data_IF_831968844100
#
_entry.id   IF_831968844100
#
_cell.length_a   1.000
_cell.length_b   1.000
_cell.length_c   1.000
_cell.angle_alpha   90.00
_cell.angle_beta   90.00
_cell.angle_gamma   90.00
#
_symmetry.space_group_name_H-M   'P 1'
#
loop_
_entity.id
_entity.type
_entity.pdbx_description
1 polymer ?
#
# COMPACT_ATOMS: atom_id res chain seq x y z
N UNK A 1 21.47 14.47 18.44
CA UNK A 1 22.06 12.95 17.99
C UNK A 1 23.21 12.57 17.18
N UNK A 2 24.49 12.17 17.68
CA UNK A 2 25.49 11.69 16.73
C UNK A 2 26.03 10.58 16.68
N UNK A 3 26.36 9.84 16.00
CA UNK A 3 27.04 8.53 15.82
C UNK A 3 28.70 8.57 15.41
N UNK A 4 29.23 8.05 16.19
CA UNK A 4 30.75 8.05 16.09
C UNK A 4 31.03 7.41 15.20
N UNK A 5 30.02 5.88 14.68
CA UNK A 5 30.45 5.14 13.97
C UNK A 5 30.32 5.37 12.07
N UNK A 6 29.00 6.27 11.98
CA UNK A 6 29.10 6.32 10.72
C UNK A 6 28.77 8.04 10.62
N UNK A 7 28.89 8.56 11.24
CA UNK A 7 29.32 10.54 11.52
C UNK A 7 27.51 10.60 11.02
N UNK A 8 26.52 10.17 11.15
CA UNK A 8 25.08 10.32 11.17
C UNK A 8 24.77 11.22 12.44
N UNK A 9 24.38 12.37 12.09
CA UNK A 9 24.14 13.09 13.15
C UNK A 9 22.46 14.17 12.78
N UNK A 10 22.04 15.04 13.94
CA UNK A 10 21.25 16.02 13.58
C UNK A 10 20.35 16.03 14.85
N UNK A 11 19.44 16.91 14.51
CA UNK A 11 18.59 17.47 15.75
C UNK A 11 17.14 16.70 16.03
N UNK A 12 16.43 16.86 16.79
CA UNK A 12 15.32 16.01 17.10
C UNK A 12 14.54 15.81 15.68
N UNK A 13 14.37 17.27 14.98
CA UNK A 13 13.41 16.75 13.76
C UNK A 13 13.88 16.09 12.57
N UNK A 14 15.38 16.12 12.42
CA UNK A 14 16.06 15.08 11.92
C UNK A 14 15.64 13.81 12.25
N UNK A 15 16.08 13.30 13.53
CA UNK A 15 16.03 11.84 13.71
C UNK A 15 14.59 11.42 13.73
N UNK A 16 13.39 12.39 13.83
CA UNK A 16 12.03 11.84 13.74
C UNK A 16 11.99 11.52 12.11
N UNK A 17 12.55 12.13 11.42
CA UNK A 17 12.42 12.49 9.72
C UNK A 17 12.85 11.18 8.73
N UNK A 18 13.96 10.66 9.86
CA UNK A 18 15.05 9.62 9.35
C UNK A 18 14.40 8.19 9.81
N UNK A 19 14.01 8.29 10.96
CA UNK A 19 13.56 7.19 12.31
C UNK A 19 12.14 6.54 11.09
N UNK A 20 11.71 7.64 11.55
CA UNK A 20 9.75 7.22 11.55
C UNK A 20 9.66 7.62 9.56
N UNK A 21 10.75 8.13 9.06
CA UNK A 21 10.41 8.12 7.34
C UNK A 21 9.51 9.00 7.29
N UNK A 22 9.26 10.40 7.73
CA UNK A 22 8.58 11.44 7.96
C UNK A 22 8.86 12.23 7.10
N UNK A 23 8.46 13.77 5.99
CA UNK A 23 8.54 14.64 5.94
C UNK A 23 9.10 15.77 7.22
N UNK A 24 9.02 16.63 6.49
CA UNK A 24 9.70 17.48 7.60
C UNK A 24 8.25 18.45 8.34
N UNK A 25 7.34 18.72 7.83
CA UNK A 25 5.98 19.03 8.24
C UNK A 25 5.09 17.76 9.02
N UNK A 26 5.23 16.45 8.58
CA UNK A 26 4.99 15.50 9.41
C UNK A 26 5.91 15.23 11.26
N UNK A 27 7.17 15.29 10.63
CA UNK A 27 7.85 15.15 12.02
C UNK A 27 8.02 16.26 12.82
N UNK A 28 7.58 17.73 12.52
CA UNK A 28 7.15 18.69 13.25
C UNK A 28 5.87 18.22 14.33
N UNK A 29 5.07 17.96 13.33
CA UNK A 29 3.68 17.70 14.26
C UNK A 29 3.08 16.08 15.34
N UNK A 30 4.33 15.32 14.56
CA UNK A 30 4.65 14.16 16.12
C UNK A 30 5.09 14.89 17.48
N UNK A 31 6.41 15.72 16.50
CA UNK A 31 7.17 15.93 17.64
C UNK A 31 6.45 17.31 18.82
N UNK A 32 5.31 18.04 18.16
CA UNK A 32 5.16 19.37 18.42
C UNK A 32 3.90 18.37 19.56
N UNK A 33 2.92 17.62 18.81
CA UNK A 33 2.03 16.56 19.81
C UNK A 33 2.84 15.73 20.83
N UNK A 34 4.01 15.14 20.64
CA UNK A 34 4.41 14.66 22.00
C UNK A 34 4.73 15.67 23.05
N UNK A 35 5.07 16.96 22.69
CA UNK A 35 5.69 18.01 23.67
C UNK A 35 4.84 18.79 24.19
N UNK A 36 2.74 18.16 23.54
CA UNK A 36 1.87 19.36 23.99
C UNK A 36 1.86 20.80 23.38
N UNK A 37 2.19 20.90 22.37
CA UNK A 37 2.72 22.08 21.80
C UNK A 37 1.89 22.05 20.35
N UNK A 38 0.90 23.28 20.42
CA UNK A 38 0.49 23.40 18.79
C UNK A 38 1.11 23.71 17.59
N UNK A 39 1.34 23.20 16.84
CA UNK A 39 2.09 23.91 15.69
C UNK A 39 1.02 24.73 15.12
N UNK A 40 1.29 26.27 14.51
CA UNK A 40 0.96 27.43 13.77
C UNK A 40 0.30 26.83 12.93
N UNK A 41 -0.92 26.84 12.25
CA UNK A 41 -1.48 26.85 11.35
C UNK A 41 -1.63 27.65 10.75
N UNK A 42 -1.96 28.03 8.97
CA UNK A 42 -2.64 29.21 8.60
C UNK A 42 -4.55 28.76 9.00
N UNK A 43 -4.97 30.04 8.88
CA UNK A 43 -6.70 29.45 9.76
C UNK A 43 -7.14 28.96 8.37
N UNK A 44 -8.04 27.20 9.06
CA UNK A 44 -8.60 26.18 8.11
C UNK A 44 -7.90 25.41 6.82
N UNK A 45 -6.59 24.86 7.51
CA UNK A 45 -6.11 24.39 7.14
C UNK A 45 -5.85 23.16 7.56
N UNK A 46 -6.49 21.72 6.95
CA UNK A 46 -6.81 20.51 7.64
C UNK A 46 -5.57 19.54 8.05
N UNK A 47 -5.76 18.99 9.11
CA UNK A 47 -4.37 17.96 9.61
C UNK A 47 -4.03 17.26 9.02
N UNK A 48 -3.19 17.48 7.94
CA UNK A 48 -2.54 16.60 7.19
C UNK A 48 -1.98 15.49 7.43
N UNK A 49 -1.54 15.43 8.96
CA UNK A 49 -1.21 13.78 9.78
C UNK A 49 -2.59 13.20 9.56
N UNK A 50 -3.76 13.53 10.47
CA UNK A 50 -4.62 13.07 10.44
C UNK A 50 -5.75 12.44 9.30
N UNK A 51 -5.23 13.37 8.14
CA UNK A 51 -5.84 12.68 7.09
C UNK A 51 -5.03 11.54 6.66
N UNK A 52 -3.67 11.42 6.11
CA UNK A 52 -2.90 10.58 5.72
C UNK A 52 -3.34 9.35 7.43
N UNK A 53 -3.34 9.71 8.65
CA UNK A 53 -3.53 8.81 9.16
C UNK A 53 -4.93 7.73 8.73
N UNK A 54 -5.80 8.70 8.72
CA UNK A 54 -7.04 7.77 8.43
C UNK A 54 -7.48 6.89 7.07
N UNK A 55 -6.48 7.81 6.11
CA UNK A 55 -6.35 7.11 4.72
C UNK A 55 -5.53 5.41 4.71
N UNK A 56 -4.61 5.94 5.72
CA UNK A 56 -3.68 4.95 5.86
C UNK A 56 -4.54 3.54 6.30
N UNK A 57 -5.11 4.38 7.41
CA UNK A 57 -5.88 3.58 7.91
C UNK A 57 -7.13 2.54 7.16
N UNK A 58 -7.28 3.08 6.31
CA UNK A 58 -8.84 2.73 5.18
C UNK A 58 -7.74 1.33 4.27
N UNK A 59 -6.66 1.69 3.89
CA UNK A 59 -6.11 1.24 2.96
C UNK A 59 -5.45 0.04 3.22
N UNK A 60 -4.93 0.16 4.89
CA UNK A 60 -5.59 -1.31 5.60
C UNK A 60 -6.46 -2.21 5.49
N UNK A 61 -7.34 -1.51 5.75
CA UNK A 61 -9.17 -2.13 5.81
C UNK A 61 -9.38 -3.13 4.16
N UNK A 62 -8.92 -2.00 3.23
CA UNK A 62 -8.70 -2.48 2.02
C UNK A 62 -7.93 -3.71 1.60
N UNK A 63 -6.88 -3.72 1.98
CA UNK A 63 -5.96 -4.65 2.05
C UNK A 63 -6.13 -5.87 2.27
N UNK A 64 -6.93 -5.83 3.99
CA UNK A 64 -7.74 -7.10 4.74
C UNK A 64 -8.69 -7.69 4.35
N UNK A 65 -9.72 -6.79 3.51
CA UNK A 65 -10.79 -7.08 2.38
C UNK A 65 -10.77 -7.55 1.75
N UNK A 66 -10.04 -7.35 0.51
CA UNK A 66 -9.36 -8.00 -0.65
C UNK A 66 -8.66 -9.50 -0.07
N UNK A 67 -7.64 -9.53 1.17
CA UNK A 67 -7.31 -11.06 1.48
C UNK A 67 -8.61 -11.75 1.88
N UNK A 68 -9.56 -11.55 2.46
CA UNK A 68 -10.53 -12.16 2.85
C UNK A 68 -11.35 -12.47 1.46
N UNK A 69 -11.48 -11.43 0.40
CA UNK A 69 -12.46 -12.60 -0.58
C UNK A 69 -11.46 -13.34 -1.35
N UNK A 70 -9.99 -13.06 -1.07
CA UNK A 70 -9.12 -14.87 -1.44
C UNK A 70 -9.52 -15.76 -1.04
N UNK A 71 -9.51 -15.93 0.05
CA UNK A 71 -9.94 -16.85 1.13
C UNK A 71 -11.66 -17.50 0.99
N UNK A 72 -12.33 -16.22 0.83
CA UNK A 72 -13.62 -16.92 1.06
C UNK A 72 -14.78 -16.66 -0.06
N UNK A 73 -14.31 -15.81 -0.92
CA UNK A 73 -15.52 -15.29 -2.09
C UNK A 73 -16.03 -16.68 -3.12
N UNK A 74 -17.35 -16.34 -3.19
CA UNK A 74 -17.91 -17.58 -3.96
C UNK A 74 -16.76 -17.62 -5.59
N UNK A 75 -15.92 -17.14 -6.56
CA UNK A 75 -14.95 -17.06 -7.60
C UNK A 75 -13.81 -17.11 -6.77
N UNK A 76 -13.25 -17.38 -5.92
CA UNK A 76 -11.78 -17.37 -5.24
C UNK A 76 -11.41 -18.41 -6.28
N UNK A 77 -11.85 -19.70 -6.24
CA UNK A 77 -10.92 -20.65 -6.81
C UNK A 77 -10.31 -20.08 -8.03
N UNK A 78 -11.00 -19.08 -8.86
CA UNK A 78 -9.88 -18.86 -10.57
C UNK A 78 -8.76 -17.94 -9.97
N UNK A 79 -8.55 -17.24 -8.54
CA UNK A 79 -7.40 -16.47 -7.93
C UNK A 79 -6.71 -17.53 -7.66
N UNK A 80 -7.35 -18.52 -6.88
CA UNK A 80 -6.62 -20.07 -6.12
C UNK A 80 -5.55 -20.52 -7.51
N UNK A 81 -6.38 -21.00 -8.62
CA UNK A 81 -5.63 -21.88 -9.36
C UNK A 81 -4.80 -20.47 -10.03
N UNK A 82 -4.82 -19.25 -10.32
CA UNK A 82 -4.41 -18.65 -10.60
C UNK A 82 -2.82 -18.19 -10.21
N UNK A 83 -2.78 -18.38 -9.08
CA UNK A 83 -1.21 -18.36 -8.10
C UNK A 83 -1.00 -19.54 -7.73
N UNK A 84 -1.51 -20.29 -7.63
CA UNK A 84 -0.69 -22.14 -7.28
C UNK A 84 -0.40 -22.71 -8.64
N UNK A 85 -1.19 -23.04 -9.40
CA UNK A 85 -1.23 -23.25 -11.19
C UNK A 85 0.23 -22.89 -11.81
N UNK A 86 -0.63 -21.46 -12.08
CA UNK A 86 -0.14 -20.53 -13.07
C UNK A 86 1.39 -20.16 -13.28
N UNK A 87 1.36 -19.88 -11.19
CA UNK A 87 2.84 -19.17 -11.20
C UNK A 87 3.47 -19.95 -9.94
N UNK A 88 2.63 -21.25 -9.20
CA UNK A 88 3.30 -21.96 -8.63
C UNK A 88 3.28 -21.89 -6.90
N UNK A 89 2.86 -20.43 -6.79
CA UNK A 89 3.28 -19.58 -5.37
C UNK A 89 2.09 -20.30 -4.33
N UNK A 90 3.03 -20.84 -3.28
CA UNK A 90 2.21 -21.06 -2.11
C UNK A 90 1.59 -20.40 -1.53
N UNK A 91 0.48 -20.74 -0.77
CA UNK A 91 -0.37 -19.78 0.65
C UNK A 91 0.53 -19.19 1.24
N UNK A 92 1.48 -19.87 1.84
CA UNK A 92 2.69 -19.26 2.70
C UNK A 92 2.94 -17.77 2.48
N UNK A 93 3.38 -17.65 0.96
CA UNK A 93 3.88 -16.46 0.35
C UNK A 93 3.10 -15.73 0.14
N UNK A 94 1.60 -16.05 -0.65
CA UNK A 94 0.56 -15.31 -1.16
C UNK A 94 0.19 -14.43 0.65
N UNK A 95 0.40 -15.13 1.74
CA UNK A 95 0.20 -14.01 3.32
C UNK A 95 1.26 -13.16 3.78
N UNK A 96 2.87 -13.81 3.06
CA UNK A 96 3.70 -13.22 3.89
C UNK A 96 3.81 -11.56 2.91
N UNK A 97 2.95 -11.74 1.85
CA UNK A 97 3.34 -10.58 0.66
C UNK A 97 1.49 -9.92 0.74
N UNK A 98 0.94 -10.58 1.50
CA UNK A 98 -0.99 -10.16 1.66
C UNK A 98 -1.47 -9.77 0.51
N UNK A 99 -1.57 -10.72 -0.70
CA UNK A 99 -2.03 -11.34 -1.49
C UNK A 99 -3.87 -11.33 -1.48
N UNK A 100 -4.28 -10.77 -2.37
CA UNK A 100 -6.05 -10.26 -2.48
C UNK A 100 -6.75 -10.55 -3.33
N UNK A 101 -7.82 -10.91 -3.51
CA UNK A 101 -8.62 -10.98 -4.64
C UNK A 101 -9.57 -9.49 -4.44
N UNK A 102 -9.65 -8.78 -5.67
CA UNK A 102 -10.87 -8.03 -6.27
C UNK A 102 -11.73 -8.77 -6.53
N UNK A 103 -12.57 -9.02 -6.13
CA UNK A 103 -13.86 -9.68 -7.06
C UNK A 103 -14.83 -9.03 -8.24
N UNK A 104 -14.55 -9.64 -9.05
CA UNK A 104 -15.37 -9.20 -10.10
C UNK A 104 -17.09 -8.13 -9.86
N UNK A 105 -17.46 -7.42 -10.58
CA UNK A 105 -18.49 -6.62 -10.31
C UNK A 105 -18.41 -4.86 -9.50
N UNK A 106 -18.95 -3.89 -9.62
CA UNK A 106 -18.62 -2.47 -10.10
C UNK A 106 -18.34 -2.03 -8.61
N UNK A 107 -18.98 -2.34 -7.64
CA UNK A 107 -19.24 -2.10 -6.28
C UNK A 107 -19.19 -2.60 -5.17
N UNK A 108 -18.20 -3.83 -4.95
CA UNK A 108 -18.08 -4.79 -4.14
C UNK A 108 -17.19 -3.84 -2.87
N UNK A 109 -16.31 -3.18 -3.02
CA UNK A 109 -15.13 -2.92 -1.85
C UNK A 109 -16.12 -1.45 -1.31
N UNK A 110 -16.78 -0.65 -2.23
CA UNK A 110 -17.69 0.47 -2.19
C UNK A 110 -18.69 -0.27 -1.19
N UNK A 111 -19.48 -1.06 -1.23
CA UNK A 111 -20.04 -1.84 -0.15
C UNK A 111 -20.01 -2.32 0.76
N UNK A 112 -18.77 -2.76 0.54
CA UNK A 112 -18.09 -2.91 2.11
C UNK A 112 -17.58 -2.31 3.06
N UNK A 113 -16.72 -1.31 2.18
CA UNK A 113 -16.21 0.04 2.98
C UNK A 113 -16.79 1.35 3.04
N UNK A 114 -17.24 1.46 1.79
CA UNK A 114 -17.83 2.70 1.80
C UNK A 114 -19.56 3.48 1.71
N UNK A 115 -19.70 2.79 3.05
CA UNK A 115 -21.17 3.20 3.55
C UNK A 115 -21.72 4.52 4.12
N UNK A 116 -20.74 5.29 4.49
CA UNK A 116 -20.73 6.47 4.48
C UNK A 116 -20.14 7.77 3.65
N UNK A 117 -20.28 9.00 3.53
CA UNK A 117 -19.55 9.49 2.59
C UNK A 117 -18.22 9.67 3.19
N UNK A 118 -17.84 10.24 4.56
CA UNK A 118 -16.61 10.03 4.16
C UNK A 118 -15.86 8.88 3.86
N UNK A 119 -16.11 7.96 4.64
CA UNK A 119 -15.73 6.72 3.80
C UNK A 119 -15.24 6.34 2.40
N UNK A 120 -16.20 7.03 1.45
CA UNK A 120 -16.29 6.95 -0.06
C UNK A 120 -15.10 7.83 -0.36
N UNK A 121 -15.75 9.30 -0.03
CA UNK A 121 -14.26 10.61 0.28
C UNK A 121 -12.80 9.71 0.16
N UNK A 122 -12.62 9.09 1.23
CA UNK A 122 -10.84 8.43 1.56
C UNK A 122 -10.99 7.58 0.46
N UNK A 123 -11.78 6.76 0.14
CA UNK A 123 -11.45 5.53 -0.78
C UNK A 123 -11.34 6.34 -1.87
N UNK A 124 -11.79 7.20 -2.95
CA UNK A 124 -11.57 8.23 -3.76
C UNK A 124 -10.20 8.57 -4.10
N UNK A 125 -9.65 8.99 -2.69
CA UNK A 125 -8.53 9.65 -2.31
C UNK A 125 -7.38 9.11 -2.71
N UNK A 126 -7.34 7.82 -1.67
CA UNK A 126 -6.88 6.59 -1.72
C UNK A 126 -6.86 5.57 -2.99
N UNK A 127 -7.46 6.38 -3.96
CA UNK A 127 -7.31 5.40 -5.36
C UNK A 127 -7.96 4.17 -5.82
N UNK A 128 -8.89 4.33 -4.61
CA UNK A 128 -9.66 2.96 -4.61
C UNK A 128 -10.96 2.34 -5.41
N UNK A 129 -11.78 4.06 -5.52
CA UNK A 129 -12.65 4.27 -6.18
C UNK A 129 -12.40 4.79 -7.45
N UNK A 130 -12.99 4.94 -8.37
CA UNK A 130 -13.53 6.21 -9.67
C UNK A 130 -14.74 6.75 -9.47
N UNK A 131 -14.89 7.86 -9.88
CA UNK A 131 -15.65 8.96 -9.68
C UNK A 131 -16.18 8.40 -11.33
N UNK A 132 -17.84 8.27 -11.78
CA UNK A 132 -18.53 8.38 -13.12
C UNK A 132 -18.48 9.79 -13.58
N UNK A 133 -17.68 10.30 -14.84
CA UNK A 133 -17.68 11.47 -15.48
C UNK A 133 -19.01 11.90 -16.02
N UNK A 134 -19.93 11.06 -16.11
CA UNK A 134 -21.40 11.45 -16.08
C UNK A 134 -22.31 11.41 -15.25
N UNK A 135 -21.78 11.10 -14.19
CA UNK A 135 -22.59 10.98 -13.08
C UNK A 135 -21.91 11.54 -11.93
N UNK A 136 -21.78 12.72 -11.49
CA UNK A 136 -20.82 13.23 -10.39
C UNK A 136 -22.00 12.74 -9.21
N UNK A 137 -20.61 12.20 -7.80
CA UNK A 137 -20.97 11.89 -6.72
C UNK A 137 -21.77 10.38 -6.68
N UNK A 138 -21.44 9.36 -8.27
CA UNK A 138 -21.57 8.38 -8.35
C UNK A 138 -20.31 7.32 -8.22
N UNK A 139 -19.70 6.82 -7.83
CA UNK A 139 -18.60 5.97 -7.47
C UNK A 139 -18.59 4.36 -8.17
N UNK A 140 -17.25 4.08 -8.41
CA UNK A 140 -17.31 2.16 -8.29
C UNK A 140 -15.69 1.82 -8.40
N UNK A 141 -15.49 0.77 -8.00
CA UNK A 141 -14.36 0.05 -7.61
C UNK A 141 -13.44 0.68 -8.64
N UNK A 142 -12.17 0.70 -8.56
CA UNK A 142 -10.89 0.82 -9.51
C UNK A 142 -10.70 -0.73 -9.54
N UNK A 143 -10.15 -1.58 -8.36
CA UNK A 143 -9.82 -2.90 -8.89
C UNK A 143 -11.29 -3.59 -9.21
N UNK A 144 -11.29 -4.56 -10.17
CA UNK A 144 -12.44 -5.68 -10.55
C UNK A 144 -11.52 -6.78 -11.06
N UNK A 145 -11.60 -8.26 -10.67
CA UNK A 145 -11.46 -9.15 -11.27
C UNK A 145 -9.85 -9.52 -11.61
N UNK A 146 -9.30 -8.66 -10.28
CA UNK A 146 -7.55 -9.11 -10.49
C UNK A 146 -6.99 -9.29 -8.81
N UNK A 147 -5.91 -9.86 -9.29
CA UNK A 147 -5.24 -10.55 -8.07
C UNK A 147 -4.81 -8.92 -7.46
N UNK A 148 -4.68 -8.69 -6.09
CA UNK A 148 -4.61 -7.58 -5.28
C UNK A 148 -2.84 -7.79 -4.54
N UNK A 149 -2.35 -6.83 -5.20
CA UNK A 149 -0.93 -6.59 -4.57
C UNK A 149 -0.82 -5.22 -3.42
N UNK A 150 -0.88 -5.44 -2.11
CA UNK A 150 -0.26 -4.31 -1.64
C UNK A 150 0.82 -3.82 -1.12
N UNK A 151 1.05 -2.37 -1.91
CA UNK A 151 1.95 -1.76 -1.77
C UNK A 151 2.64 -0.86 -0.27
N UNK A 152 3.51 -1.43 0.42
CA UNK A 152 3.81 -1.10 1.50
C UNK A 152 5.08 -0.02 2.01
N UNK A 153 4.83 0.68 2.35
CA UNK A 153 6.30 1.77 3.00
C UNK A 153 6.86 0.62 3.71
N UNK A 154 7.83 1.58 3.67
CA UNK A 154 9.21 1.01 4.85
C UNK A 154 9.21 0.36 6.37
N UNK A 155 7.73 0.86 6.75
CA UNK A 155 6.71 0.22 8.02
C UNK A 155 6.03 -0.48 8.00
N UNK A 156 6.12 -1.15 6.82
CA UNK A 156 4.92 -1.89 6.34
C UNK A 156 3.55 -1.46 6.35
N UNK A 157 3.29 -0.25 6.48
CA UNK A 157 1.59 0.16 6.35
C UNK A 157 1.28 0.46 4.67
N UNK A 158 0.43 -0.45 4.45
CA UNK A 158 -0.38 -0.63 2.96
C UNK A 158 -0.97 1.22 2.78
N UNK A 159 0.08 2.01 1.66
CA UNK A 159 -0.18 3.00 1.22
C UNK A 159 -0.75 3.32 -0.61
N UNK A 160 -0.69 1.83 -1.18
CA UNK A 160 -1.18 1.81 -2.26
C UNK A 160 -1.40 0.43 -2.94
N UNK A 161 -2.13 -0.25 -4.20
CA UNK A 161 -2.14 -0.89 -4.29
C UNK A 161 -1.64 -1.34 -6.29
N UNK A 162 -1.30 -2.58 -6.49
CA UNK A 162 -1.18 -2.97 -7.86
C UNK A 162 -2.32 -4.03 -8.33
N UNK A 163 -3.11 -4.35 -9.24
CA UNK A 163 -3.74 -4.95 -9.66
C UNK A 163 -3.60 -5.74 -10.44
N UNK A 164 -3.23 -6.88 -11.05
CA UNK A 164 -2.88 -8.10 -12.12
C UNK A 164 -4.54 -8.66 -12.50
N UNK A 165 -4.57 -8.42 -13.76
CA UNK A 165 -6.30 -9.08 -14.25
C UNK A 165 -5.73 -10.53 -14.77
N UNK A 166 -6.87 -11.20 -14.71
CA UNK A 166 -6.37 -12.59 -15.46
C UNK A 166 -6.79 -12.89 -16.46
N UNK A 167 -5.79 -13.61 -17.32
CA UNK A 167 -6.42 -13.82 -19.25
C UNK A 167 -5.68 -12.54 -19.45
N UNK A 168 -6.44 -12.41 -20.46
CA UNK A 168 -5.74 -11.05 -21.83
C UNK A 168 -7.05 -9.41 -21.53
N UNK A 169 -7.82 -9.33 -20.56
CA UNK A 169 -8.00 -8.59 -19.87
C UNK A 169 -6.87 -7.25 -19.54
N UNK A 170 -7.17 -5.95 -20.16
CA UNK A 170 -6.69 -5.12 -20.64
C UNK A 170 -7.06 -3.69 -19.47
N UNK A 171 -6.23 -3.26 -18.68
CA UNK A 171 -5.09 -3.15 -18.91
C UNK A 171 -4.46 -4.42 -17.82
N UNK A 172 -3.33 -5.01 -18.24
CA UNK A 172 -3.22 -6.34 -17.79
C UNK A 172 -2.79 -6.32 -16.08
N UNK A 173 -1.85 -4.95 -16.08
CA UNK A 173 -1.77 -4.44 -14.45
C UNK A 173 -2.16 -3.51 -14.41
N UNK A 174 -2.36 -2.87 -13.09
CA UNK A 174 -3.19 -1.75 -12.76
C UNK A 174 -2.99 -0.94 -11.38
N UNK A 175 -2.88 0.09 -11.64
CA UNK A 175 -1.57 0.66 -10.08
C UNK A 175 -2.79 1.68 -9.98
N UNK A 176 -2.52 1.78 -8.27
CA UNK A 176 -3.29 2.96 -7.63
C UNK A 176 -2.75 4.20 -8.74
N UNK A 177 -3.25 5.60 -8.21
CA UNK A 177 -2.69 6.55 -8.79
C UNK A 177 -1.96 7.38 -7.61
N UNK A 178 -1.15 7.98 -7.83
CA UNK A 178 -0.15 9.23 -6.84
C UNK A 178 -1.57 9.74 -5.67
N UNK A 179 -1.13 10.00 -4.89
CA UNK A 179 -2.05 10.15 -3.35
C UNK A 179 -1.10 10.76 -2.28
N UNK A 180 -1.95 11.34 -1.79
CA UNK A 180 -1.04 12.23 -0.51
C UNK A 180 0.09 11.15 0.44
N UNK A 181 -0.18 9.76 -0.01
CA UNK A 181 0.05 8.40 1.12
C UNK A 181 1.18 7.86 0.09
N UNK A 182 0.89 7.96 -1.34
CA UNK A 182 2.21 7.30 -2.69
C UNK A 182 2.39 8.25 -3.78
N UNK A 183 3.79 7.99 -3.39
CA UNK A 183 4.48 8.56 -4.96
C UNK A 183 4.96 7.15 -5.65
N UNK A 184 4.63 6.93 -6.63
CA UNK A 184 5.41 5.69 -7.11
C UNK A 184 6.86 6.01 -7.67
N UNK A 185 7.13 7.04 -8.12
CA UNK A 185 8.30 7.28 -8.40
C UNK A 185 9.53 7.19 -6.97
N UNK A 186 9.18 6.66 -5.81
CA UNK A 186 9.64 6.94 -4.50
C UNK A 186 9.64 5.61 -3.83
N UNK A 187 9.03 4.67 -4.66
CA UNK A 187 8.52 3.45 -4.00
C UNK A 187 8.82 2.27 -4.17
N UNK A 188 9.10 1.26 -3.86
CA UNK A 188 10.15 0.21 -3.96
C UNK A 188 9.10 -0.87 -3.44
N UNK A 189 8.35 -2.28 -4.09
CA UNK A 189 7.62 -3.17 -3.95
C UNK A 189 8.71 -4.09 -3.59
N UNK A 190 8.11 -4.66 -2.63
CA UNK A 190 8.95 -5.84 -1.56
C UNK A 190 10.06 -5.32 -0.56
N UNK A 191 10.13 -3.88 -0.47
CA UNK A 191 11.44 -3.27 0.25
C UNK A 191 11.17 -3.85 1.72
N UNK A 192 10.21 -3.59 1.88
CA UNK A 192 9.57 -3.55 3.23
C UNK A 192 9.54 -5.61 3.67
N UNK A 193 9.29 -6.21 2.94
CA UNK A 193 9.48 -7.61 3.09
C UNK A 193 10.29 -8.36 3.27
N UNK A 194 11.64 -7.48 2.67
CA UNK A 194 12.80 -7.80 1.84
C UNK A 194 13.52 -7.57 3.40
N UNK A 195 13.47 -6.42 3.95
CA UNK A 195 14.18 -5.64 5.69
C UNK A 195 13.86 -6.30 6.61
N UNK A 196 12.28 -7.33 6.79
CA UNK A 196 12.26 -8.31 7.12
C UNK A 196 12.90 -9.59 7.18
N UNK A 197 13.60 -9.91 6.43
CA UNK A 197 14.15 -11.18 6.34
C UNK A 197 15.55 -11.12 6.28
N UNK A 198 15.71 -9.46 5.97
CA UNK A 198 17.66 -9.35 6.03
C UNK A 198 17.73 -7.93 6.52
N UNK A 199 17.71 -8.12 8.03
CA UNK A 199 17.90 -6.69 8.50
C UNK A 199 19.10 -5.76 8.76
N UNK A 200 20.23 -6.16 7.33
CA UNK A 200 20.97 -5.60 7.08
C UNK A 200 21.27 -6.46 5.42
N UNK A 201 20.92 -5.14 4.95
CA UNK A 201 20.55 -5.40 3.55
C UNK A 201 22.06 -4.91 2.68
N UNK A 202 22.73 -5.90 2.32
CA UNK A 202 24.13 -5.82 1.49
C UNK A 202 24.39 -5.14 0.30
N UNK A 203 23.19 -5.59 -0.57
CA UNK A 203 22.44 -5.62 -1.73
C UNK A 203 21.08 -5.55 -1.87
N UNK A 204 20.65 -5.47 -3.11
CA UNK A 204 19.33 -5.45 -3.14
C UNK A 204 19.36 -5.66 -4.84
N UNK A 205 18.14 -7.31 -4.87
CA UNK A 205 18.20 -7.19 -6.72
C UNK A 205 16.60 -6.63 -6.96
N UNK A 206 17.04 -5.91 -8.38
CA UNK A 206 16.01 -4.65 -8.47
C UNK A 206 15.68 -5.69 -9.98
N UNK A 207 13.94 -5.71 -10.03
CA UNK A 207 13.24 -6.83 -11.22
C UNK A 207 11.94 -5.67 -11.42
N UNK A 208 11.60 -5.81 -12.80
CA UNK A 208 10.53 -5.55 -13.24
C UNK A 208 9.19 -5.59 -12.67
N UNK A 209 8.61 -6.40 -11.91
CA UNK A 209 7.21 -6.71 -11.69
C UNK A 209 7.35 -7.21 -10.58
N UNK A 210 5.92 -7.06 -10.12
CA UNK A 210 5.36 -7.63 -8.55
C UNK A 210 5.59 -8.73 -8.05
N UNK A 211 5.39 -9.55 -9.47
CA UNK A 211 5.54 -11.67 -9.52
C UNK A 211 6.33 -11.33 -9.15
N UNK A 212 7.73 -11.07 -9.98
CA UNK A 212 9.25 -11.26 -9.92
C UNK A 212 9.63 -11.46 -8.68
N UNK A 213 9.10 -10.42 -8.19
CA UNK A 213 9.75 -10.13 -6.47
C UNK A 213 9.30 -11.46 -5.64
N UNK A 214 7.91 -11.69 -5.56
CA UNK A 214 7.16 -12.98 -4.96
C UNK A 214 7.72 -14.40 -5.23
N UNK A 215 8.19 -14.39 -6.49
CA UNK A 215 8.88 -15.57 -6.79
C UNK A 215 9.90 -16.00 -6.46
N UNK A 216 10.65 -14.98 -6.52
CA UNK A 216 11.93 -15.29 -6.54
C UNK A 216 12.27 -15.15 -4.67
N UNK A 217 11.36 -14.12 -3.68
CA UNK A 217 11.14 -14.50 -2.44
C UNK A 217 10.85 -16.24 -2.09
N UNK A 218 9.60 -16.80 -2.57
CA UNK A 218 9.10 -17.94 -2.71
C UNK A 218 10.37 -18.75 -2.35
N UNK A 219 11.48 -18.76 -3.31
CA UNK A 219 12.93 -19.39 -3.97
C UNK A 219 13.91 -19.29 -2.87
N UNK A 220 13.69 -18.45 -1.77
CA UNK A 220 14.77 -17.81 -0.56
C UNK A 220 15.64 -16.64 -1.57
N UNK A 221 15.07 -16.35 -2.32
CA UNK A 221 16.34 -14.76 -3.20
C UNK A 221 14.91 -14.03 -2.29
N UNK A 222 15.00 -13.39 -1.16
CA UNK A 222 14.88 -12.27 -0.54
C UNK A 222 14.86 -10.67 -0.50
N UNK A 223 15.39 -10.52 -0.83
CA UNK A 223 16.27 -9.35 -1.13
C UNK A 223 15.92 -8.28 -2.51
N UNK A 224 15.34 -9.11 -2.87
CA UNK A 224 14.50 -8.45 -4.32
C UNK A 224 13.20 -7.91 -4.36
N UNK A 225 13.31 -6.68 -5.03
CA UNK A 225 11.96 -5.17 -4.96
C UNK A 225 11.76 -5.36 -6.44
N UNK A 226 10.55 -4.05 -6.84
CA UNK A 226 10.30 -4.00 -7.86
C UNK A 226 10.01 -2.94 -8.00
N UNK A 227 10.19 -1.93 -9.17
CA UNK A 227 9.82 -0.27 -9.64
C UNK A 227 8.51 -0.50 -9.90
#
# INVERSE_FOLDING_TARGET
YYCFGCGAGGNAISFVMEHDHLDFVEAIEVLARDAAMEVPREQGAPDRYEQNAALLKLLSESATYFQQQLISHPQQAKAHTYLANDRGLSGQIAKVFGLGFAPPGWDNLLKSLGQRAETQEQLLLGGMLVEKQEQPGHFYDRFRDRIMFPIRDPRGRVIAFGGRAFGDEKPKYLNSPETAVFQKSQELYGLYEAKQNTPVLDHIIIVEGYMDVIVLAQHGVTNSVAT
#
